data_IF_353762043212
#
_entry.id   IF_353762043212
#
_cell.length_a   1.000
_cell.length_b   1.000
_cell.length_c   1.000
_cell.angle_alpha   90.00
_cell.angle_beta   90.00
_cell.angle_gamma   90.00
#
_symmetry.space_group_name_H-M   'P 1'
#
loop_
_entity.id
_entity.type
_entity.pdbx_description
1 polymer ?
#
# COMPACT_ATOMS: atom_id res chain seq x y z
N UNK A 1 21.73 43.52 7.00
CA UNK A 1 22.47 44.02 7.71
C UNK A 1 23.03 42.95 7.57
N UNK A 2 24.62 43.27 7.10
CA UNK A 2 25.61 41.96 7.07
C UNK A 2 25.95 41.29 8.34
N UNK A 3 25.19 40.30 8.69
CA UNK A 3 25.97 39.41 9.88
C UNK A 3 27.30 39.21 9.01
N UNK A 4 28.24 39.16 9.39
CA UNK A 4 29.95 38.93 9.09
C UNK A 4 29.92 37.47 9.94
N UNK A 5 30.64 36.70 9.78
CA UNK A 5 31.08 35.06 9.87
C UNK A 5 30.95 35.73 11.55
N UNK A 6 30.71 34.78 12.82
CA UNK A 6 30.51 35.33 14.04
C UNK A 6 32.33 35.10 14.49
N UNK A 7 32.53 36.29 15.11
CA UNK A 7 33.95 36.59 15.19
C UNK A 7 34.01 35.50 16.45
N UNK A 8 34.78 34.60 15.66
CA UNK A 8 35.08 33.39 17.40
C UNK A 8 35.92 34.01 18.18
N UNK A 9 36.92 35.25 18.25
CA UNK A 9 37.22 35.91 19.14
C UNK A 9 37.14 36.84 19.98
N UNK A 10 35.50 37.37 19.34
CA UNK A 10 34.39 38.41 20.33
C UNK A 10 33.45 37.73 21.02
N UNK A 11 33.21 36.06 21.32
CA UNK A 11 32.89 35.54 21.96
C UNK A 11 33.18 35.30 23.21
N UNK A 12 32.15 35.00 24.55
CA UNK A 12 32.47 34.47 26.16
C UNK A 12 33.15 33.07 25.58
N UNK A 13 33.93 32.31 26.31
CA UNK A 13 34.31 30.86 26.29
C UNK A 13 33.23 29.75 26.09
N UNK A 14 32.19 29.91 26.53
CA UNK A 14 30.94 28.90 27.17
C UNK A 14 30.50 29.09 25.79
N UNK A 15 30.53 30.45 24.89
CA UNK A 15 29.21 30.47 23.61
C UNK A 15 30.36 29.83 22.52
N UNK A 16 31.80 30.04 22.57
CA UNK A 16 33.08 29.80 22.23
C UNK A 16 32.57 28.13 21.49
N UNK A 17 33.00 27.38 22.76
CA UNK A 17 32.60 26.14 23.33
C UNK A 17 31.32 25.26 22.21
N UNK A 18 30.31 26.11 22.76
CA UNK A 18 29.15 25.79 22.32
C UNK A 18 28.81 25.87 20.71
N UNK A 19 29.75 27.06 19.93
CA UNK A 19 29.84 27.29 18.44
C UNK A 19 30.31 26.13 18.01
N UNK A 20 31.44 26.02 18.36
CA UNK A 20 32.47 24.60 18.36
C UNK A 20 31.92 23.26 18.14
N UNK A 21 30.86 23.31 18.95
CA UNK A 21 30.56 22.01 19.24
C UNK A 21 29.11 21.43 17.93
N UNK A 22 28.68 22.64 18.45
CA UNK A 22 27.35 23.11 16.34
C UNK A 22 28.34 22.59 15.55
N UNK A 23 29.58 23.59 15.22
CA UNK A 23 29.99 23.43 13.97
C UNK A 23 31.35 21.95 13.46
N UNK A 24 31.61 21.93 14.65
CA UNK A 24 33.51 21.12 14.52
C UNK A 24 33.12 20.13 15.65
N UNK A 25 32.09 19.42 16.29
CA UNK A 25 32.14 18.80 17.07
C UNK A 25 33.17 17.35 17.05
N UNK A 26 33.08 17.06 15.21
CA UNK A 26 33.93 15.51 15.18
C UNK A 26 35.92 16.35 15.04
N UNK A 27 35.89 17.53 15.12
CA UNK A 27 37.16 17.85 15.84
C UNK A 27 37.59 18.30 17.01
N UNK A 28 36.14 18.70 17.97
CA UNK A 28 36.72 18.88 19.07
C UNK A 28 36.82 17.53 19.98
N UNK A 29 35.59 16.84 19.64
CA UNK A 29 35.91 15.35 20.77
C UNK A 29 36.89 15.27 20.65
N UNK A 30 37.51 14.43 19.59
CA UNK A 30 39.22 13.99 19.42
C UNK A 30 40.03 14.55 20.24
N UNK A 31 40.28 16.01 19.92
CA UNK A 31 41.01 17.13 20.49
C UNK A 31 40.37 17.05 21.81
N UNK A 32 39.54 16.78 22.62
CA UNK A 32 39.10 17.02 24.26
C UNK A 32 39.46 15.89 24.82
N UNK A 33 39.93 14.74 24.25
CA UNK A 33 39.89 12.96 24.55
C UNK A 33 41.48 13.51 24.84
N UNK A 34 41.97 13.70 23.56
CA UNK A 34 43.75 13.71 23.70
C UNK A 34 44.08 14.80 24.92
N UNK A 35 43.66 15.93 24.67
CA UNK A 35 44.30 17.00 25.91
C UNK A 35 44.12 16.28 27.35
N UNK A 36 42.47 15.78 27.47
CA UNK A 36 42.36 15.10 28.51
C UNK A 36 43.59 14.31 28.96
N UNK A 37 43.75 13.44 28.01
CA UNK A 37 44.68 11.97 28.67
C UNK A 37 45.95 12.62 28.95
N UNK A 38 46.55 13.84 28.11
CA UNK A 38 47.64 14.49 28.20
C UNK A 38 47.93 15.15 30.02
N UNK A 39 46.35 15.78 30.18
CA UNK A 39 46.20 16.07 31.62
C UNK A 39 46.26 15.21 32.68
N UNK A 40 45.56 14.05 32.49
CA UNK A 40 45.61 13.13 33.52
C UNK A 40 46.70 12.43 33.32
N UNK A 41 47.51 12.02 32.36
CA UNK A 41 48.79 11.24 32.74
C UNK A 41 49.72 12.36 33.04
N UNK A 42 49.98 13.54 33.06
CA UNK A 42 50.78 14.38 33.85
C UNK A 42 50.39 14.51 35.12
N UNK A 43 49.15 14.94 35.33
CA UNK A 43 48.99 14.46 37.18
C UNK A 43 49.19 13.39 37.60
N UNK A 44 48.89 12.00 37.36
CA UNK A 44 49.37 11.09 37.71
C UNK A 44 50.46 10.61 37.96
N UNK A 45 51.73 11.16 37.03
CA UNK A 45 53.53 11.18 37.41
C UNK A 45 53.73 12.18 38.04
N UNK A 46 53.05 13.54 38.25
CA UNK A 46 53.38 14.13 39.54
C UNK A 46 52.43 13.63 40.95
N UNK A 47 51.34 13.44 40.52
CA UNK A 47 50.96 12.57 41.98
C UNK A 47 51.85 11.32 42.58
N UNK A 48 51.99 10.41 41.57
CA UNK A 48 52.51 9.22 41.96
C UNK A 48 53.98 9.96 42.40
N UNK A 49 54.91 10.66 41.66
CA UNK A 49 55.99 11.48 42.37
C UNK A 49 56.05 11.62 43.46
N UNK A 50 55.17 12.65 43.80
CA UNK A 50 54.88 12.89 45.08
C UNK A 50 54.45 12.63 46.00
N UNK A 51 54.16 11.28 46.13
CA UNK A 51 53.36 10.03 47.24
C UNK A 51 54.80 9.27 47.28
N UNK A 52 55.83 8.78 46.45
CA UNK A 52 56.95 8.49 46.30
C UNK A 52 58.07 8.94 47.24
N UNK A 53 57.94 10.75 47.12
CA UNK A 53 58.71 11.29 47.61
C UNK A 53 57.87 11.42 49.24
N UNK A 54 56.28 11.47 49.53
CA UNK A 54 56.11 11.95 50.76
C UNK A 54 56.11 10.77 52.17
N UNK A 55 56.16 9.31 51.06
CA UNK A 55 56.61 7.96 51.73
C UNK A 55 57.77 7.60 51.99
N UNK A 56 59.23 8.29 50.99
CA UNK A 56 60.68 8.04 51.40
C UNK A 56 61.31 9.01 53.02
N UNK A 57 60.44 10.36 52.89
CA UNK A 57 60.66 10.70 54.07
C UNK A 57 59.87 10.50 55.19
N UNK A 58 60.39 10.16 56.62
CA UNK A 58 59.58 9.23 57.29
C UNK A 58 58.78 10.66 57.92
N UNK A 59 58.47 11.35 57.55
CA UNK A 59 57.22 12.22 58.42
C UNK A 59 56.16 12.10 57.70
N UNK A 60 55.34 10.88 58.36
CA UNK A 60 53.71 10.46 57.85
C UNK A 60 52.78 11.52 57.89
N UNK A 61 53.03 11.91 56.77
CA UNK A 61 52.22 12.80 55.90
C UNK A 61 50.76 12.70 55.76
N UNK A 62 50.00 12.49 56.03
CA UNK A 62 48.88 11.76 55.93
C UNK A 62 47.69 12.49 54.94
N UNK A 63 47.52 11.68 53.61
CA UNK A 63 47.04 12.10 52.29
C UNK A 63 45.53 12.98 52.81
N UNK A 64 44.84 11.94 53.50
CA UNK A 64 43.47 12.55 53.85
C UNK A 64 43.17 14.17 54.15
N UNK A 65 43.90 14.72 55.28
CA UNK A 65 43.45 15.83 55.69
C UNK A 65 44.27 16.91 54.12
N UNK A 66 45.10 16.35 53.68
CA UNK A 66 45.12 17.52 52.29
C UNK A 66 44.61 17.59 51.08
N UNK A 67 43.92 16.17 50.74
CA UNK A 67 42.74 16.15 49.81
C UNK A 67 41.50 16.65 50.31
N UNK A 68 41.00 16.76 51.90
CA UNK A 68 39.85 17.67 52.21
C UNK A 68 39.98 19.08 52.37
N UNK A 69 41.49 19.12 53.16
CA UNK A 69 42.01 20.94 51.89
C UNK A 69 41.81 21.57 51.15
N UNK A 70 42.38 20.44 49.76
CA UNK A 70 41.36 20.91 48.34
C UNK A 70 40.35 20.99 48.23
N UNK A 71 39.36 20.21 49.02
CA UNK A 71 37.70 20.35 48.58
C UNK A 71 37.15 19.22 48.09
N UNK A 72 38.19 17.92 48.53
CA UNK A 72 38.06 16.57 47.77
C UNK A 72 37.13 15.95 48.78
N UNK A 73 35.85 15.96 49.34
CA UNK A 73 34.97 15.73 50.28
C UNK A 73 34.07 14.04 50.10
N UNK A 74 34.33 13.43 49.01
CA UNK A 74 33.59 12.23 48.57
C UNK A 74 33.63 11.27 49.50
N UNK A 75 33.14 10.86 50.80
CA UNK A 75 33.45 9.45 50.91
C UNK A 75 34.06 8.42 50.25
N UNK A 76 33.51 8.12 49.21
CA UNK A 76 33.65 7.00 48.35
C UNK A 76 35.55 6.98 47.77
N UNK A 77 35.65 7.77 47.64
CA UNK A 77 36.75 8.01 47.66
C UNK A 77 37.97 8.42 48.22
N UNK A 78 37.46 8.84 49.81
CA UNK A 78 38.43 8.44 51.03
C UNK A 78 38.60 6.74 51.54
N UNK A 79 37.33 6.17 51.15
CA UNK A 79 37.53 4.68 51.84
C UNK A 79 38.57 4.10 50.82
N UNK A 80 38.50 4.56 49.14
CA UNK A 80 39.27 3.99 48.49
C UNK A 80 41.10 4.70 48.90
N UNK A 81 41.05 5.39 49.53
CA UNK A 81 42.45 5.92 50.19
C UNK A 81 43.07 5.36 51.12
N UNK A 82 42.40 4.42 52.22
CA UNK A 82 42.97 3.90 53.26
C UNK A 82 43.44 2.66 52.87
N UNK A 83 43.06 2.08 51.87
CA UNK A 83 43.21 0.41 51.58
C UNK A 83 44.65 0.65 50.57
N UNK A 84 45.66 0.31 51.23
CA UNK A 84 47.06 1.06 50.84
C UNK A 84 47.53 0.42 49.31
N UNK A 85 47.47 1.51 48.18
CA UNK A 85 48.02 1.21 47.49
C UNK A 85 47.73 2.17 46.14
N UNK A 86 46.63 3.03 46.53
CA UNK A 86 45.88 3.73 45.16
C UNK A 86 45.62 5.22 45.48
N UNK A 87 46.44 6.05 46.50
CA UNK A 87 46.04 6.75 46.71
C UNK A 87 46.42 8.27 45.68
N UNK A 88 47.39 7.95 45.15
CA UNK A 88 48.19 8.71 44.25
C UNK A 88 46.89 8.62 42.77
N UNK A 89 45.90 7.75 42.85
CA UNK A 89 44.95 7.99 42.09
C UNK A 89 43.90 8.93 42.38
N UNK A 90 43.90 8.89 43.68
CA UNK A 90 43.05 10.15 44.24
C UNK A 90 43.28 11.40 44.15
N UNK A 91 44.83 11.71 44.06
CA UNK A 91 45.37 13.10 44.23
C UNK A 91 44.77 13.43 42.62
N UNK A 92 45.55 13.15 42.04
CA UNK A 92 45.79 12.79 40.60
C UNK A 92 44.53 13.28 39.62
N UNK A 93 43.06 12.43 40.27
CA UNK A 93 42.16 12.84 39.80
C UNK A 93 41.19 14.12 40.20
N UNK A 94 41.41 14.69 42.16
CA UNK A 94 41.78 15.86 42.35
C UNK A 94 42.36 16.89 41.33
N UNK A 95 43.82 16.94 41.04
CA UNK A 95 44.32 17.63 40.30
C UNK A 95 43.84 17.87 38.95
N UNK A 96 43.29 16.89 38.36
CA UNK A 96 42.52 16.40 36.95
C UNK A 96 41.08 18.00 37.35
N UNK A 97 40.12 17.61 38.46
CA UNK A 97 39.13 18.17 38.72
C UNK A 97 39.48 19.68 38.97
N UNK A 98 40.60 19.78 39.77
CA UNK A 98 41.08 21.41 39.89
C UNK A 98 41.10 22.00 38.39
N UNK A 99 41.88 21.61 37.95
CA UNK A 99 42.62 22.22 36.33
C UNK A 99 41.46 22.20 35.53
N UNK A 100 40.13 22.07 35.70
CA UNK A 100 39.30 21.76 34.48
C UNK A 100 38.99 23.08 33.83
N UNK A 101 39.23 24.33 34.11
CA UNK A 101 39.32 25.59 34.31
C UNK A 101 40.32 25.95 32.81
N UNK A 102 41.50 25.15 33.26
CA UNK A 102 42.40 25.46 32.45
C UNK A 102 42.55 24.24 30.71
N UNK A 103 41.90 23.09 31.47
CA UNK A 103 42.07 22.05 30.27
C UNK A 103 41.29 22.27 29.37
N UNK A 104 39.94 22.80 29.84
CA UNK A 104 38.72 23.54 28.77
C UNK A 104 39.18 24.54 27.52
N UNK A 105 39.97 25.51 28.43
CA UNK A 105 40.56 26.42 27.71
C UNK A 105 41.71 25.90 26.51
N UNK A 106 42.95 24.77 27.11
CA UNK A 106 43.75 24.70 25.91
C UNK A 106 42.83 23.70 25.40
N UNK A 107 41.68 22.82 25.51
CA UNK A 107 40.96 22.25 24.70
C UNK A 107 40.66 23.21 23.33
N UNK A 108 40.14 24.08 24.07
CA UNK A 108 39.28 24.99 23.09
C UNK A 108 40.55 25.59 22.15
N UNK A 109 41.53 26.43 22.83
CA UNK A 109 42.79 26.70 21.92
C UNK A 109 43.07 25.55 21.04
N UNK A 110 43.49 24.46 21.36
CA UNK A 110 44.09 23.05 20.51
C UNK A 110 42.76 22.80 19.20
N UNK A 111 41.31 23.20 19.47
CA UNK A 111 40.91 22.69 18.44
C UNK A 111 40.51 23.68 17.57
N UNK A 112 40.54 24.88 18.40
CA UNK A 112 40.85 25.99 17.44
C UNK A 112 41.61 25.91 15.99
N UNK A 113 42.91 26.01 16.45
CA UNK A 113 44.12 25.18 15.85
C UNK A 113 44.31 24.48 15.08
N UNK A 114 43.41 22.70 15.72
CA UNK A 114 43.22 21.93 14.35
C UNK A 114 42.41 22.32 12.93
N UNK A 115 41.27 23.06 13.95
CA UNK A 115 40.16 23.57 12.74
C UNK A 115 41.13 24.42 11.43
N UNK A 116 41.78 24.98 11.77
CA UNK A 116 42.48 25.76 10.66
C UNK A 116 43.29 25.27 10.22
N UNK A 117 44.24 23.98 10.96
CA UNK A 117 45.27 23.81 9.95
C UNK A 117 44.55 22.15 9.61
N UNK A 118 43.56 21.94 9.64
CA UNK A 118 42.41 20.72 9.18
C UNK A 118 41.82 21.57 7.37
N UNK A 119 41.53 22.73 7.81
CA UNK A 119 40.72 24.04 6.69
C UNK A 119 42.09 24.10 5.66
N UNK A 120 43.38 24.49 6.08
CA UNK A 120 44.29 24.60 5.22
C UNK A 120 45.11 23.49 4.35
N UNK A 121 44.40 22.44 5.06
CA UNK A 121 44.53 21.22 4.16
C UNK A 121 43.60 20.95 3.49
N UNK A 122 42.62 21.42 3.46
CA UNK A 122 41.42 20.76 2.45
C UNK A 122 40.69 19.94 3.34
N UNK A 123 41.05 19.40 4.71
CA UNK A 123 40.09 18.23 4.85
C UNK A 123 38.75 18.39 5.63
N UNK A 124 38.82 19.62 6.13
CA UNK A 124 37.33 20.50 6.55
C UNK A 124 36.80 21.70 5.63
N UNK A 125 35.58 21.42 4.93
CA UNK A 125 35.08 22.70 4.69
C UNK A 125 34.57 23.53 5.32
N UNK A 126 35.15 25.01 4.77
CA UNK A 126 34.34 25.50 5.99
C UNK A 126 33.07 26.10 5.85
N UNK A 127 32.24 26.17 7.09
CA UNK A 127 30.58 26.43 7.54
C UNK A 127 30.59 27.92 6.42
N UNK A 128 29.37 27.38 5.64
CA UNK A 128 28.70 28.60 5.02
C UNK A 128 28.44 29.34 5.32
N UNK A 129 28.59 30.79 4.58
CA UNK A 129 28.28 31.93 5.58
C UNK A 129 26.11 31.70 5.14
N UNK A 130 25.56 32.62 5.86
CA UNK A 130 24.48 32.78 6.04
C UNK A 130 24.10 33.11 4.45
N UNK A 131 24.86 33.97 3.91
CA UNK A 131 24.57 34.42 2.37
C UNK A 131 24.79 32.92 1.32
N UNK A 132 25.58 32.55 1.79
CA UNK A 132 25.92 31.01 0.67
C UNK A 132 25.19 29.88 1.30
N UNK A 133 24.21 29.78 2.03
CA UNK A 133 23.64 29.55 2.99
C UNK A 133 22.03 29.20 1.83
N UNK A 134 21.60 30.78 1.84
CA UNK A 134 20.88 31.01 1.71
C UNK A 134 20.93 31.11 -0.23
N UNK A 135 21.81 31.11 -0.75
CA UNK A 135 21.73 30.94 -2.25
C UNK A 135 21.89 29.27 -2.50
N UNK A 136 22.53 28.38 -1.98
CA UNK A 136 22.26 27.28 -1.63
C UNK A 136 20.86 26.65 -1.53
N UNK A 137 20.30 27.73 -0.97
CA UNK A 137 18.30 27.43 -0.50
C UNK A 137 18.02 27.83 -1.58
N UNK A 138 18.47 28.57 -2.16
CA UNK A 138 17.87 29.41 -3.90
C UNK A 138 17.94 28.25 -4.82
N UNK A 139 19.16 27.93 -5.26
CA UNK A 139 19.42 27.55 -6.12
C UNK A 139 18.14 25.64 -5.98
N UNK A 140 18.74 25.32 -4.59
CA UNK A 140 17.93 23.86 -4.73
C UNK A 140 16.40 24.25 -4.75
N UNK A 141 16.01 25.40 -4.41
CA UNK A 141 14.29 26.00 -4.68
C UNK A 141 14.02 25.61 -6.31
N UNK A 142 14.67 26.84 -6.56
CA UNK A 142 14.53 26.56 -8.17
C UNK A 142 14.72 25.15 -9.03
N UNK A 143 15.97 24.78 -8.63
CA UNK A 143 16.16 22.90 -9.01
C UNK A 143 14.94 22.78 -8.86
N UNK A 144 14.22 22.30 -7.60
CA UNK A 144 12.94 21.69 -7.35
C UNK A 144 11.81 22.16 -8.02
N UNK A 145 11.72 22.76 -8.01
CA UNK A 145 10.51 23.81 -8.70
C UNK A 145 10.46 23.66 -10.41
N UNK A 146 12.22 23.24 -10.89
CA UNK A 146 11.72 23.33 -12.59
C UNK A 146 11.62 21.42 -12.26
N UNK A 147 11.70 20.34 -11.52
CA UNK A 147 11.35 19.19 -11.06
C UNK A 147 9.55 19.01 -11.38
N UNK A 148 9.59 19.75 -10.78
CA UNK A 148 8.04 19.73 -10.25
C UNK A 148 7.03 20.22 -11.25
N UNK A 149 7.47 21.19 -12.47
CA UNK A 149 7.20 21.96 -13.38
C UNK A 149 7.63 20.53 -14.73
N UNK A 150 7.97 20.12 -14.73
CA UNK A 150 8.53 18.78 -15.53
C UNK A 150 7.32 17.63 -15.26
N UNK A 151 7.30 17.44 -14.35
CA UNK A 151 6.12 15.86 -13.42
C UNK A 151 5.02 16.51 -13.99
N UNK A 152 4.74 17.94 -14.12
CA UNK A 152 3.17 18.74 -14.41
C UNK A 152 3.16 18.32 -15.95
N UNK A 153 4.16 18.47 -16.67
CA UNK A 153 4.06 18.27 -17.94
C UNK A 153 3.85 16.85 -18.56
N UNK A 154 4.33 15.87 -17.30
CA UNK A 154 4.18 14.40 -17.96
C UNK A 154 2.94 13.65 -17.51
N UNK A 155 2.45 14.64 -16.42
CA UNK A 155 0.74 14.08 -16.14
C UNK A 155 -0.01 14.76 -17.03
N UNK A 156 -0.11 15.98 -17.14
CA UNK A 156 -0.82 16.61 -18.41
C UNK A 156 -0.91 15.48 -20.09
N UNK A 157 0.12 15.03 -20.62
CA UNK A 157 0.74 14.36 -21.41
C UNK A 157 -0.02 13.11 -20.94
N UNK A 158 0.02 12.37 -19.83
CA UNK A 158 -0.54 10.97 -19.39
C UNK A 158 -2.10 11.51 -19.58
N UNK A 159 -2.61 12.23 -19.55
CA UNK A 159 -3.76 12.85 -18.42
C UNK A 159 -4.89 12.57 -20.58
N UNK A 160 -3.92 13.55 -20.90
CA UNK A 160 -4.18 13.32 -23.05
C UNK A 160 -4.32 12.24 -23.32
N UNK A 161 -3.70 11.11 -23.10
CA UNK A 161 -3.14 9.85 -23.71
C UNK A 161 -4.32 9.15 -23.11
N UNK A 162 -4.74 8.99 -21.79
CA UNK A 162 -5.86 8.41 -21.23
C UNK A 162 -7.22 8.92 -21.81
N UNK A 163 -7.24 10.09 -21.58
CA UNK A 163 -8.39 10.96 -22.61
C UNK A 163 -8.80 10.36 -24.14
N UNK A 164 -7.68 10.18 -24.70
CA UNK A 164 -8.17 9.91 -26.16
C UNK A 164 -8.62 8.85 -26.37
N UNK A 165 -7.61 7.52 -25.00
CA UNK A 165 -7.65 5.84 -24.88
C UNK A 165 -9.29 5.79 -24.88
N UNK A 166 -9.60 6.85 -23.97
CA UNK A 166 -11.28 6.59 -23.23
C UNK A 166 -12.12 7.03 -24.83
N UNK A 167 -12.07 7.85 -24.91
CA UNK A 167 -12.76 8.49 -26.43
C UNK A 167 -12.94 7.21 -27.84
N UNK A 168 -12.04 6.70 -27.76
CA UNK A 168 -11.25 5.60 -29.05
C UNK A 168 -12.43 4.45 -28.41
N UNK A 169 -12.15 3.91 -27.01
CA UNK A 169 -13.07 2.56 -26.40
C UNK A 169 -14.59 3.13 -26.64
N UNK A 170 -14.75 4.61 -25.98
CA UNK A 170 -16.44 4.68 -26.22
C UNK A 170 -17.04 4.70 -27.52
N UNK A 171 -16.07 4.67 -28.37
CA UNK A 171 -16.95 4.83 -29.77
C UNK A 171 -16.65 3.50 -30.19
N UNK A 172 -15.87 3.09 -30.19
CA UNK A 172 -15.75 1.62 -30.42
C UNK A 172 -17.04 0.65 -29.58
N UNK A 173 -17.28 0.67 -28.13
CA UNK A 173 -18.19 0.17 -27.42
C UNK A 173 -19.80 1.25 -27.86
N UNK A 174 -19.69 1.71 -28.54
CA UNK A 174 -21.02 2.78 -29.50
C UNK A 174 -21.32 1.88 -30.61
N UNK A 175 -20.23 1.76 -31.57
CA UNK A 175 -20.27 1.01 -32.85
C UNK A 175 -20.82 -0.49 -32.46
N UNK A 176 -20.23 -1.34 -31.56
CA UNK A 176 -20.65 -2.65 -31.24
C UNK A 176 -22.22 -3.02 -30.43
N UNK A 177 -22.61 -1.50 -30.06
CA UNK A 177 -23.90 -1.66 -29.26
C UNK A 177 -24.91 -1.23 -30.36
N UNK A 178 -24.50 -0.45 -31.61
CA UNK A 178 -25.74 -0.41 -32.89
C UNK A 178 -25.00 -1.51 -33.95
N UNK A 179 -24.54 -2.42 -34.05
CA UNK A 179 -24.25 -3.38 -34.58
C UNK A 179 -25.31 -4.51 -33.80
N UNK A 180 -24.90 -4.82 -32.76
CA UNK A 180 -25.55 -5.74 -31.77
C UNK A 180 -27.52 -5.16 -31.95
N UNK A 181 -27.40 -3.97 -31.99
CA UNK A 181 -28.79 -3.67 -32.15
C UNK A 181 -29.82 -3.88 -33.50
N UNK A 182 -28.95 -4.01 -34.62
CA UNK A 182 -29.06 -4.15 -35.82
C UNK A 182 -29.68 -5.51 -35.85
N UNK A 183 -28.04 -6.67 -35.51
CA UNK A 183 -28.55 -7.65 -36.03
C UNK A 183 -29.63 -8.50 -35.07
N UNK A 184 -30.08 -7.94 -33.88
CA UNK A 184 -31.16 -8.35 -32.61
C UNK A 184 -32.83 -7.89 -33.52
N UNK A 185 -32.72 -6.98 -34.64
CA UNK A 185 -33.72 -6.59 -35.28
C UNK A 185 -34.04 -7.15 -36.54
N UNK A 186 -33.24 -7.57 -36.97
CA UNK A 186 -32.76 -8.64 -38.43
C UNK A 186 -33.71 -9.57 -37.59
N UNK A 187 -33.34 -10.71 -36.73
CA UNK A 187 -33.13 -12.10 -36.06
C UNK A 187 -34.81 -11.79 -35.61
N UNK A 188 -35.19 -10.49 -34.96
CA UNK A 188 -36.44 -10.30 -34.52
C UNK A 188 -37.71 -10.36 -35.44
N UNK A 189 -37.48 -9.76 -36.78
CA UNK A 189 -38.24 -9.85 -37.71
C UNK A 189 -38.30 -11.22 -38.93
N UNK A 190 -37.13 -11.78 -38.83
CA UNK A 190 -36.86 -13.37 -39.44
C UNK A 190 -37.60 -14.06 -38.28
N UNK A 191 -37.59 -13.86 -36.99
CA UNK A 191 -38.63 -15.10 -36.15
C UNK A 191 -40.01 -14.43 -36.32
N UNK A 192 -40.42 -13.46 -36.43
CA UNK A 192 -41.76 -13.02 -36.65
C UNK A 192 -42.34 -13.47 -38.18
N UNK A 193 -41.53 -13.12 -38.93
CA UNK A 193 -42.03 -13.79 -40.02
C UNK A 193 -42.28 -15.40 -40.02
N UNK A 194 -41.29 -16.27 -39.25
CA UNK A 194 -41.28 -17.21 -38.92
C UNK A 194 -42.45 -17.75 -38.11
N UNK A 195 -43.00 -17.26 -37.29
CA UNK A 195 -44.07 -17.60 -36.64
C UNK A 195 -45.19 -17.33 -37.75
N UNK A 196 -45.44 -16.40 -38.06
CA UNK A 196 -46.73 -15.79 -39.01
C UNK A 196 -46.41 -17.00 -40.46
N UNK A 197 -45.78 -17.36 -41.16
CA UNK A 197 -45.51 -18.34 -41.76
C UNK A 197 -45.79 -20.15 -41.21
N UNK A 198 -45.51 -20.60 -39.87
CA UNK A 198 -45.76 -21.70 -39.12
C UNK A 198 -47.18 -21.60 -39.00
N UNK A 199 -47.32 -20.20 -38.34
CA UNK A 199 -49.15 -20.17 -38.02
C UNK A 199 -50.46 -20.42 -39.08
N UNK A 200 -49.37 -19.50 -40.55
CA UNK A 200 -50.49 -20.12 -41.80
C UNK A 200 -50.49 -21.61 -42.36
N UNK A 201 -49.33 -22.27 -41.91
CA UNK A 201 -49.07 -23.31 -42.67
C UNK A 201 -49.62 -24.24 -41.37
N UNK A 202 -50.17 -24.34 -40.51
CA UNK A 202 -50.65 -25.27 -39.02
C UNK A 202 -52.32 -24.62 -39.21
N UNK A 203 -52.85 -23.26 -39.81
CA UNK A 203 -53.84 -22.79 -39.77
C UNK A 203 -54.67 -23.86 -41.45
N UNK A 204 -53.75 -23.91 -42.52
CA UNK A 204 -54.52 -24.54 -43.69
C UNK A 204 -54.15 -26.35 -43.13
N UNK A 205 -53.29 -26.70 -42.55
CA UNK A 205 -53.37 -28.33 -42.57
C UNK A 205 -54.74 -29.11 -41.48
N UNK A 206 -55.12 -27.80 -40.15
CA UNK A 206 -55.65 -27.90 -39.50
C UNK A 206 -57.12 -28.00 -40.47
N UNK A 207 -57.26 -26.87 -41.21
CA UNK A 207 -58.47 -26.97 -42.28
C UNK A 207 -58.28 -28.38 -42.88
N UNK A 208 -57.53 -28.43 -43.54
CA UNK A 208 -57.69 -29.53 -44.70
C UNK A 208 -58.03 -31.00 -43.46
N UNK A 209 -57.32 -31.39 -42.37
CA UNK A 209 -57.77 -32.67 -41.59
C UNK A 209 -59.57 -32.36 -41.47
N UNK A 210 -59.38 -31.04 -40.64
CA UNK A 210 -60.97 -30.75 -40.91
C UNK A 210 -61.86 -31.02 -41.85
N UNK A 211 -61.76 -31.05 -43.23
CA UNK A 211 -62.43 -31.35 -44.51
C UNK A 211 -62.49 -32.54 -44.37
N UNK A 212 -61.10 -33.52 -44.38
CA UNK A 212 -60.76 -35.08 -44.55
C UNK A 212 -61.53 -35.69 -43.46
N UNK A 213 -61.96 -34.97 -42.10
CA UNK A 213 -62.78 -35.54 -41.03
C UNK A 213 -64.29 -35.80 -41.52
N UNK A 214 -64.11 -34.06 -42.07
CA UNK A 214 -66.13 -34.10 -42.66
C UNK A 214 -66.73 -34.81 -43.54
N UNK A 215 -65.53 -35.76 -44.33
CA UNK A 215 -65.84 -36.43 -45.68
C UNK A 215 -65.85 -37.59 -45.19
N UNK A 216 -65.18 -38.27 -44.12
CA UNK A 216 -64.63 -39.48 -43.53
C UNK A 216 -66.33 -40.15 -42.56
N UNK A 217 -66.69 -38.82 -42.20
CA UNK A 217 -67.99 -38.72 -41.23
C UNK A 217 -68.90 -39.04 -42.18
N UNK A 218 -69.64 -38.42 -43.33
CA UNK A 218 -70.18 -38.69 -44.31
C UNK A 218 -69.96 -39.96 -44.91
N UNK A 219 -69.05 -40.34 -45.54
CA UNK A 219 -68.73 -41.40 -46.27
C UNK A 219 -69.15 -42.85 -44.74
N UNK A 220 -68.97 -42.54 -43.72
CA UNK A 220 -69.36 -43.58 -42.51
C UNK A 220 -70.74 -43.74 -42.45
N UNK A 221 -71.21 -42.44 -42.21
CA UNK A 221 -72.55 -42.49 -42.54
C UNK A 221 -73.53 -43.02 -43.59
N UNK A 222 -73.05 -42.66 -44.64
CA UNK A 222 -73.74 -43.32 -45.46
C UNK A 222 -73.57 -44.64 -45.83
N UNK A 223 -72.40 -45.69 -45.17
CA UNK A 223 -72.18 -46.64 -45.05
C UNK A 223 -72.62 -47.56 -43.83
N UNK A 224 -73.31 -46.65 -43.13
CA UNK A 224 -74.12 -47.23 -41.81
C UNK A 224 -75.25 -47.46 -42.22
N UNK A 225 -76.04 -46.29 -42.80
CA UNK A 225 -77.48 -46.21 -43.65
C UNK A 225 -77.26 -47.43 -44.67
N UNK A 226 -76.67 -47.31 -45.29
CA UNK A 226 -77.04 -49.10 -46.23
C UNK A 226 -76.69 -50.29 -45.38
N UNK A 227 -75.72 -50.23 -44.30
CA UNK A 227 -75.73 -51.54 -43.83
C UNK A 227 -76.95 -51.93 -43.05
N UNK A 228 -77.25 -50.65 -42.44
CA UNK A 228 -78.79 -50.45 -41.90
C UNK A 228 -80.29 -50.93 -43.05
N UNK A 229 -79.88 -50.83 -44.02
CA UNK A 229 -80.91 -51.03 -44.71
C UNK A 229 -81.03 -52.22 -45.17
N UNK A 230 -79.62 -52.69 -45.84
CA UNK A 230 -79.43 -54.07 -45.81
C UNK A 230 -80.05 -55.38 -45.00
N UNK A 231 -79.76 -54.41 -43.67
CA UNK A 231 -79.93 -55.89 -42.55
C UNK A 231 -81.84 -55.50 -42.55
N UNK A 232 -82.72 -54.59 -42.41
CA UNK A 232 -83.83 -54.26 -42.09
C UNK A 232 -84.24 -54.95 -43.65
N UNK A 233 -84.28 -55.17 -44.70
CA UNK A 233 -84.50 -55.68 -45.54
C UNK A 233 -84.12 -57.40 -45.29
N UNK A 234 -83.00 -57.42 -44.90
CA UNK A 234 -83.04 -59.44 -44.50
C UNK A 234 -84.06 -59.43 -43.41
N UNK A 235 -84.11 -58.53 -42.39
CA UNK A 235 -84.98 -58.84 -41.25
C UNK A 235 -86.71 -59.28 -42.11
N UNK A 236 -87.00 -58.35 -42.88
CA UNK A 236 -88.18 -58.44 -43.45
C UNK A 236 -89.11 -58.92 -44.10
N UNK A 237 -87.60 -59.64 -45.03
CA UNK A 237 -87.97 -60.87 -45.69
C UNK A 237 -87.36 -61.96 -44.98
N UNK A 238 -87.02 -62.25 -43.61
CA UNK A 238 -87.20 -63.74 -42.80
C UNK A 238 -88.39 -63.40 -42.20
N UNK A 239 -89.03 -62.26 -41.56
CA UNK A 239 -90.72 -62.13 -41.08
C UNK A 239 -91.81 -62.51 -42.07
N UNK A 240 -91.74 -62.23 -43.16
CA UNK A 240 -92.55 -62.10 -43.97
C UNK A 240 -92.32 -63.67 -44.59
N UNK A 241 -91.50 -64.28 -44.55
CA UNK A 241 -91.28 -66.11 -44.85
C UNK A 241 -91.91 -66.42 -43.82
N UNK A 242 -91.30 -66.38 -42.43
CA UNK A 242 -92.24 -66.95 -41.45
C UNK A 242 -93.41 -66.73 -41.23
N UNK A 243 -94.19 -65.66 -41.53
CA UNK A 243 -95.84 -65.24 -41.36
C UNK A 243 -96.47 -66.27 -42.47
N UNK A 244 -95.81 -66.33 -43.79
CA UNK A 244 -96.00 -67.16 -44.92
C UNK A 244 -95.95 -69.15 -44.30
N UNK A 245 -94.95 -69.07 -43.86
CA UNK A 245 -94.82 -70.77 -42.77
C UNK A 245 -95.96 -70.77 -41.77
N UNK A 246 -96.40 -69.65 -41.17
CA UNK A 246 -97.85 -69.73 -40.07
C UNK A 246 -98.85 -70.02 -40.93
N UNK A 247 -99.54 -68.95 -41.96
CA UNK A 247 -100.60 -68.96 -42.88
C UNK A 247 -100.27 -70.29 -43.21
N UNK A 248 -99.69 -70.57 -44.12
CA UNK A 248 -99.62 -72.42 -44.72
C UNK A 248 -100.05 -73.76 -43.15
N UNK A 249 -99.64 -72.84 -42.06
CA UNK A 249 -100.05 -73.65 -41.06
C UNK A 249 -101.27 -74.05 -40.42
N UNK A 250 -101.56 -72.54 -40.48
CA UNK A 250 -102.93 -72.26 -39.70
C UNK A 250 -103.94 -73.49 -40.65
N UNK A 251 -105.13 -73.92 -39.73
CA UNK A 251 -106.15 -75.41 -40.17
C UNK A 251 -107.47 -74.50 -40.87
N UNK A 252 -107.40 -74.38 -42.23
CA UNK A 252 -108.85 -73.81 -42.40
C UNK A 252 -110.16 -74.38 -41.29
N UNK A 253 -110.50 -73.76 -40.70
CA UNK A 253 -111.76 -74.66 -39.42
C UNK A 253 -112.55 -73.79 -40.39
N UNK A 254 -113.30 -74.66 -41.66
CA UNK A 254 -114.16 -74.13 -41.79
C UNK A 254 -115.46 -73.68 -41.57
N UNK A 255 -115.57 -72.52 -42.35
CA UNK A 255 -117.58 -72.13 -42.78
C UNK A 255 -117.94 -73.51 -43.05
N UNK A 256 -118.88 -73.86 -42.16
CA UNK A 256 -120.26 -74.60 -42.66
C UNK A 256 -121.75 -73.68 -41.68
N UNK A 257 -122.21 -73.23 -42.84
CA UNK A 257 -123.46 -73.00 -42.36
C UNK A 257 -124.37 -72.34 -41.11
#
# INVERSE_FOLDING_TARGET
>A
MKEEPVDESKLGLVARFKLMYKQYWYVLIPVHWATSAVWYGSFFIAAKKLFIIMNSFHSGVEIVPMLEAMGVTSDKILSVLKDSNAGYYAIAYAMYKLATPARYTVTLAGTTYSINYLKKRGYIKPVPSKEQLRTIYEDKREEMRGKRDELMDKLEERRGELRDKFEERREELRDMIEERRSEMHEKRNELTKRLQSGTKEMKNKIAERSDEIKEKLEQNSHNLQQSLESSSSKFKRKVLDESRKIQSHVPEIGRKD
#
